data_IF_740426825792
#
_entry.id   IF_740426825792
#
_cell.length_a   1.000
_cell.length_b   1.000
_cell.length_c   1.000
_cell.angle_alpha   90.00
_cell.angle_beta   90.00
_cell.angle_gamma   90.00
#
_symmetry.space_group_name_H-M   'P 1'
#
loop_
_entity.id
_entity.type
_entity.pdbx_description
1 polymer ?
#
# COMPACT_ATOMS: atom_id res chain seq x y z
N UNK A 1 23.86 13.01 -2.88
CA UNK A 1 23.66 11.76 -2.87
C UNK A 1 22.79 12.45 -4.26
N UNK A 2 22.72 12.10 -5.06
CA UNK A 2 21.65 12.33 -6.05
C UNK A 2 20.01 11.71 -5.69
N UNK A 3 19.45 12.46 -6.32
CA UNK A 3 17.87 11.83 -5.52
C UNK A 3 17.58 10.18 -6.19
N UNK A 4 17.96 10.66 -7.71
CA UNK A 4 17.50 9.43 -8.05
C UNK A 4 18.43 8.01 -7.53
N UNK A 5 19.08 8.07 -7.27
CA UNK A 5 20.41 7.65 -6.56
C UNK A 5 19.49 6.67 -5.02
N UNK A 6 19.42 7.64 -4.32
CA UNK A 6 18.21 7.24 -3.03
C UNK A 6 17.22 6.22 -3.35
N UNK A 7 16.61 6.91 -4.15
CA UNK A 7 15.34 6.01 -4.87
C UNK A 7 15.42 4.65 -5.09
N UNK A 8 16.51 4.57 -6.05
CA UNK A 8 17.11 3.07 -6.38
C UNK A 8 17.04 2.31 -4.74
N UNK A 9 18.15 3.22 -3.93
CA UNK A 9 18.48 2.50 -2.70
C UNK A 9 17.52 2.03 -2.25
N UNK A 10 15.95 2.56 -2.19
CA UNK A 10 14.96 2.37 -1.07
C UNK A 10 14.37 0.85 -2.08
N UNK A 11 14.26 0.97 -3.14
CA UNK A 11 13.77 -0.01 -4.29
C UNK A 11 14.71 -1.37 -3.78
N UNK A 12 16.26 -1.22 -3.92
CA UNK A 12 17.25 -2.36 -3.60
C UNK A 12 16.41 -2.69 -2.13
N UNK A 13 16.49 -2.18 -1.27
CA UNK A 13 16.12 -2.15 0.12
C UNK A 13 15.24 -3.22 0.55
N UNK A 14 13.54 -2.98 -0.45
CA UNK A 14 12.25 -3.35 -0.57
C UNK A 14 12.44 -4.86 -1.29
N UNK A 15 12.92 -5.07 -1.76
CA UNK A 15 13.58 -6.02 -2.46
C UNK A 15 14.69 -7.32 -2.03
N UNK A 16 15.51 -5.94 -1.11
CA UNK A 16 16.18 -7.48 -0.41
C UNK A 16 15.21 -8.31 0.48
N UNK A 17 14.55 -7.21 1.27
CA UNK A 17 13.61 -7.46 2.23
C UNK A 17 12.53 -8.66 2.05
N UNK A 18 11.74 -8.37 0.80
CA UNK A 18 11.17 -9.42 0.18
C UNK A 18 11.82 -10.93 0.17
N UNK A 19 13.10 -10.93 -0.53
CA UNK A 19 13.93 -11.86 -0.82
C UNK A 19 14.12 -12.63 0.45
N UNK A 20 14.11 -11.94 1.91
CA UNK A 20 14.47 -12.44 3.09
C UNK A 20 13.87 -13.31 3.62
N UNK A 21 12.18 -12.70 3.27
CA UNK A 21 11.39 -13.21 3.80
C UNK A 21 10.00 -13.92 2.88
N UNK A 22 10.47 -14.46 1.87
CA UNK A 22 9.80 -15.17 1.30
C UNK A 22 8.91 -14.67 -0.05
N UNK A 23 8.97 -12.80 -0.18
CA UNK A 23 7.84 -12.48 -0.54
C UNK A 23 8.27 -12.67 -1.95
N UNK A 24 7.64 -14.05 -2.86
CA UNK A 24 7.77 -13.90 -4.00
C UNK A 24 6.62 -13.63 -4.82
N UNK A 25 5.46 -13.28 -4.95
CA UNK A 25 4.27 -12.38 -5.38
C UNK A 25 3.61 -11.15 -5.10
N UNK A 26 3.45 -10.26 -5.72
CA UNK A 26 2.69 -9.07 -5.22
C UNK A 26 1.76 -9.29 -4.19
N UNK A 27 1.03 -10.31 -4.10
CA UNK A 27 0.11 -10.55 -3.14
C UNK A 27 0.38 -10.65 -1.46
N UNK A 28 0.96 -9.45 -1.13
CA UNK A 28 1.75 -9.72 0.46
C UNK A 28 0.26 -9.27 0.97
N UNK A 29 0.07 -9.95 2.23
CA UNK A 29 -1.01 -9.23 3.18
C UNK A 29 -0.53 -9.05 4.70
N UNK A 30 -1.10 -9.10 5.47
CA UNK A 30 -0.29 -7.75 6.53
C UNK A 30 -0.07 -9.15 7.38
N UNK A 31 -0.81 -10.58 7.33
CA UNK A 31 0.76 -11.45 8.00
C UNK A 31 1.90 -11.33 7.96
N UNK A 32 2.66 -11.28 6.82
CA UNK A 32 3.59 -11.31 6.13
C UNK A 32 4.74 -10.04 6.46
N UNK A 33 3.84 -9.01 6.76
CA UNK A 33 4.29 -7.32 7.57
C UNK A 33 4.48 -7.65 8.71
N UNK A 34 3.50 -8.16 9.64
CA UNK A 34 3.79 -8.99 10.94
C UNK A 34 4.55 -9.65 11.16
N UNK A 35 5.06 -11.11 10.55
CA UNK A 35 6.37 -11.50 10.43
C UNK A 35 7.25 -11.16 10.47
N UNK A 36 7.74 -9.86 9.59
CA UNK A 36 8.62 -9.07 9.51
C UNK A 36 8.82 -7.88 10.92
N UNK A 37 7.79 -7.76 11.45
CA UNK A 37 7.59 -6.68 12.29
C UNK A 37 8.07 -7.80 13.78
N UNK A 38 7.53 -9.00 13.89
CA UNK A 38 7.72 -9.91 14.94
C UNK A 38 9.51 -10.43 14.83
N UNK A 39 10.20 -10.38 13.88
CA UNK A 39 11.49 -10.75 13.53
C UNK A 39 12.44 -9.70 13.93
N UNK A 40 12.14 -8.25 13.88
CA UNK A 40 12.89 -7.20 14.34
C UNK A 40 12.22 -6.62 15.73
N UNK A 41 11.72 -7.38 16.22
CA UNK A 41 10.52 -7.33 17.58
C UNK A 41 10.53 -5.67 17.67
N UNK A 42 9.65 -5.17 16.57
CA UNK A 42 8.49 -3.93 16.25
C UNK A 42 6.98 -4.37 17.44
N UNK A 43 7.13 -3.17 17.86
CA UNK A 43 5.57 -3.67 18.82
C UNK A 43 4.42 -2.77 17.16
N UNK A 44 3.25 -3.58 17.40
CA UNK A 44 2.27 -3.11 16.13
C UNK A 44 1.10 -3.17 17.14
N UNK A 45 0.63 -1.48 17.24
CA UNK A 45 -0.40 -1.18 17.56
C UNK A 45 -1.58 -0.35 16.31
N UNK A 46 -2.87 -0.30 16.52
CA UNK A 46 -3.95 0.55 15.93
C UNK A 46 -4.54 1.33 16.54
N UNK A 47 -4.51 2.35 16.26
CA UNK A 47 -5.11 4.08 16.78
C UNK A 47 -6.55 4.16 15.86
N UNK A 48 -7.28 4.84 16.50
CA UNK A 48 -7.13 4.97 17.85
C UNK A 48 -7.74 3.74 18.45
N UNK A 49 -7.72 3.08 19.84
CA UNK A 49 -8.37 2.35 20.74
C UNK A 49 -9.67 1.68 20.54
N UNK A 50 -10.26 0.52 20.26
CA UNK A 50 -11.33 0.33 20.13
C UNK A 50 -12.39 0.94 20.29
N UNK A 51 -12.84 1.94 22.10
CA UNK A 51 -13.94 2.65 21.71
C UNK A 51 -13.34 4.14 22.05
N UNK A 52 -12.37 4.44 21.78
CA UNK A 52 -11.85 6.11 21.49
C UNK A 52 -11.70 6.53 20.32
N UNK A 53 -12.87 7.80 19.96
CA UNK A 53 -12.83 8.01 18.80
C UNK A 53 -11.41 9.52 19.07
N UNK A 54 -11.02 9.31 17.39
CA UNK A 54 -9.98 9.91 17.48
C UNK A 54 -10.03 11.36 17.73
N UNK A 55 -8.92 12.14 18.78
CA UNK A 55 -8.54 13.58 18.63
C UNK A 55 -9.12 14.18 17.17
N UNK A 56 -9.31 15.79 16.75
CA UNK A 56 -9.42 16.25 15.91
C UNK A 56 -7.81 16.36 15.35
N UNK A 57 -6.65 16.58 15.99
CA UNK A 57 -5.44 16.84 15.78
C UNK A 57 -4.92 15.48 15.04
N UNK A 58 -5.55 14.35 15.11
CA UNK A 58 -4.82 12.95 14.46
C UNK A 58 -5.91 12.31 13.46
N UNK A 59 -6.97 12.89 13.54
CA UNK A 59 -7.81 12.58 12.52
C UNK A 59 -7.00 12.23 10.74
N UNK A 60 -6.35 12.71 10.41
CA UNK A 60 -5.73 12.74 9.07
C UNK A 60 -4.73 11.44 9.29
N UNK A 61 -3.99 11.46 10.21
CA UNK A 61 -2.64 10.56 10.63
C UNK A 61 -2.92 9.37 10.29
N UNK A 62 -2.60 8.39 9.29
CA UNK A 62 -2.50 7.26 8.59
C UNK A 62 -1.88 6.18 9.55
N UNK A 63 -0.30 6.72 9.58
CA UNK A 63 0.56 5.44 10.37
C UNK A 63 1.75 6.78 11.29
N UNK A 64 2.42 6.07 12.19
CA UNK A 64 3.53 6.63 12.77
C UNK A 64 4.49 5.91 13.39
N UNK A 65 5.93 6.07 13.74
CA UNK A 65 6.96 5.35 13.45
C UNK A 65 7.32 6.17 15.19
N UNK A 66 7.64 4.73 15.94
CA UNK A 66 8.53 5.44 17.67
C UNK A 66 9.44 4.72 17.81
N UNK A 67 10.60 5.41 18.01
CA UNK A 67 11.79 4.26 18.30
C UNK A 67 12.40 5.09 19.81
N UNK A 68 12.07 4.68 21.16
CA UNK A 68 12.68 4.77 22.38
C UNK A 68 13.28 3.69 23.36
N UNK A 69 13.66 4.07 24.63
CA UNK A 69 14.06 3.07 24.93
C UNK A 69 13.44 2.09 25.22
N UNK A 70 11.69 1.51 25.16
CA UNK A 70 10.93 0.33 25.36
C UNK A 70 11.15 -0.13 24.05
N UNK A 71 11.66 0.42 22.97
CA UNK A 71 11.88 -0.10 21.43
C UNK A 71 10.95 0.33 20.28
N UNK A 72 11.48 -0.25 18.87
CA UNK A 72 10.47 -0.01 18.23
C UNK A 72 9.11 -0.12 18.17
N UNK A 73 8.03 0.98 17.69
CA UNK A 73 6.58 0.60 17.44
C UNK A 73 5.46 1.36 16.72
N UNK A 74 5.34 0.62 16.01
CA UNK A 74 4.38 0.93 14.75
C UNK A 74 3.00 1.32 15.32
N UNK A 75 2.29 2.11 14.89
CA UNK A 75 0.72 2.80 14.85
C UNK A 75 0.42 2.71 14.04
N UNK A 76 -1.17 2.05 13.02
CA UNK A 76 -1.28 1.88 12.08
C UNK A 76 -2.79 2.80 11.99
N UNK A 77 -3.73 3.36 11.83
CA UNK A 77 -4.86 4.00 11.97
C UNK A 77 -5.79 2.97 11.42
N UNK A 78 -6.65 2.68 12.50
CA UNK A 78 -7.65 2.00 12.47
C UNK A 78 -8.89 1.90 11.11
N UNK A 79 -8.49 3.22 11.09
CA UNK A 79 -9.69 3.63 9.59
C UNK A 79 -9.82 3.18 8.17
N UNK A 80 -8.20 3.15 8.38
CA UNK A 80 -7.73 2.62 7.05
C UNK A 80 -8.37 1.56 6.44
N UNK A 81 -8.60 1.33 4.77
CA UNK A 81 -9.05 0.05 4.21
C UNK A 81 -7.90 -0.71 4.37
N UNK A 82 -7.80 -2.02 3.73
CA UNK A 82 -6.39 -3.14 4.13
C UNK A 82 -5.67 -2.95 3.17
N UNK A 83 -5.65 -2.37 1.90
CA UNK A 83 -4.70 -2.18 1.03
C UNK A 83 -3.95 -0.76 1.32
N UNK A 84 -4.16 0.27 1.48
CA UNK A 84 -3.94 1.70 2.51
C UNK A 84 -3.14 0.95 3.54
N UNK A 85 -3.81 0.09 4.60
CA UNK A 85 -3.26 0.14 5.79
C UNK A 85 -2.42 -0.56 6.17
N UNK A 86 -2.00 -1.75 4.48
CA UNK A 86 -0.85 -2.52 4.36
C UNK A 86 0.20 -1.99 3.72
N UNK A 87 0.13 -0.58 2.63
CA UNK A 87 0.73 0.18 2.22
C UNK A 87 1.48 1.28 3.43
N UNK A 88 1.07 1.54 4.61
CA UNK A 88 1.36 2.38 5.68
C UNK A 88 2.52 1.36 6.60
N UNK A 89 1.59 0.08 7.09
CA UNK A 89 2.68 -0.75 7.68
C UNK A 89 4.10 -0.63 6.60
N UNK A 90 3.95 -0.91 5.56
CA UNK A 90 5.47 -1.17 4.73
C UNK A 90 6.24 0.14 4.59
N UNK A 91 5.37 1.06 4.56
CA UNK A 91 6.15 3.05 4.67
C UNK A 91 6.53 3.04 6.22
N UNK A 92 5.97 2.25 7.60
CA UNK A 92 6.52 2.68 8.27
C UNK A 92 7.83 1.93 8.93
N UNK A 93 7.66 0.73 8.03
CA UNK A 93 8.83 -0.61 8.27
C UNK A 93 9.90 0.19 7.13
N UNK A 94 10.07 0.71 6.35
CA UNK A 94 11.09 1.63 5.90
C UNK A 94 11.52 2.69 6.77
N UNK A 95 11.19 3.54 7.37
CA UNK A 95 10.88 4.35 8.78
C UNK A 95 12.05 3.65 10.22
N UNK A 96 11.63 2.58 10.29
CA UNK A 96 12.33 1.48 11.28
C UNK A 96 13.45 0.97 10.45
N UNK A 97 13.72 0.24 9.17
CA UNK A 97 14.92 0.24 8.80
C UNK A 97 16.22 1.33 8.69
N UNK A 98 15.84 2.67 8.15
CA UNK A 98 16.75 3.47 7.64
C UNK A 98 16.34 4.50 8.51
N UNK A 99 15.42 5.11 9.65
CA UNK A 99 15.47 6.43 9.75
C UNK A 99 15.22 6.23 11.22
N UNK A 100 15.51 5.13 12.16
CA UNK A 100 15.60 5.03 13.12
C UNK A 100 16.08 6.02 13.86
N UNK A 101 17.06 6.82 13.39
CA UNK A 101 18.11 7.76 14.70
C UNK A 101 17.03 8.94 14.81
N UNK A 102 16.50 9.13 13.76
CA UNK A 102 15.40 10.30 13.91
C UNK A 102 13.84 10.23 15.24
N UNK A 103 14.45 9.25 15.65
CA UNK A 103 13.37 9.11 17.14
C UNK A 103 11.85 8.59 16.68
N UNK A 104 11.21 9.40 16.05
CA UNK A 104 9.72 9.75 15.84
C UNK A 104 9.42 10.25 14.50
N UNK A 105 8.50 9.67 13.79
CA UNK A 105 8.06 9.77 12.73
C UNK A 105 6.42 9.82 12.43
N UNK A 106 5.81 11.17 11.81
CA UNK A 106 4.62 10.88 11.75
C UNK A 106 3.81 11.38 10.37
N UNK A 107 3.47 9.75 10.08
CA UNK A 107 3.13 9.79 8.80
C UNK A 107 1.80 10.70 8.29
N UNK A 108 1.83 11.94 7.96
CA UNK A 108 0.85 12.58 7.41
C UNK A 108 1.06 13.71 6.67
N UNK A 109 0.49 15.30 7.19
CA UNK A 109 0.98 16.75 6.41
C UNK A 109 1.48 16.96 7.83
N UNK A 110 2.32 16.38 8.55
CA UNK A 110 3.38 17.45 9.73
C UNK A 110 5.29 16.62 9.32
N UNK A 111 4.96 16.11 8.11
CA UNK A 111 7.06 15.45 8.00
C UNK A 111 7.24 16.69 7.17
N UNK A 112 8.61 17.58 8.08
CA UNK A 112 9.22 18.38 7.35
C UNK A 112 10.75 17.70 6.30
N UNK A 113 10.46 16.21 6.18
CA UNK A 113 11.17 15.93 5.33
C UNK A 113 10.83 15.08 3.88
N UNK A 114 10.42 15.85 2.98
CA UNK A 114 10.25 15.57 1.94
C UNK A 114 10.13 14.26 0.96
N UNK A 115 11.92 14.03 1.03
CA UNK A 115 12.72 13.14 0.56
C UNK A 115 12.65 11.43 1.29
N UNK A 116 13.20 11.89 2.83
CA UNK A 116 12.42 10.84 3.51
C UNK A 116 11.21 9.77 3.17
N UNK A 117 10.01 10.85 3.21
CA UNK A 117 8.59 10.37 2.88
C UNK A 117 8.43 9.47 1.84
N UNK A 118 8.60 10.79 0.34
CA UNK A 118 9.12 9.67 -0.84
C UNK A 118 9.77 8.80 -1.15
N UNK A 119 11.10 8.62 -0.74
CA UNK A 119 11.84 7.19 -0.15
C UNK A 119 10.85 6.14 0.76
N UNK A 120 9.94 6.32 1.70
CA UNK A 120 9.43 5.44 1.98
C UNK A 120 7.85 4.97 1.47
N UNK A 121 7.33 5.97 0.46
CA UNK A 121 6.55 5.71 -0.67
C UNK A 121 6.67 4.70 -1.48
N UNK A 122 8.36 5.08 -2.19
CA UNK A 122 9.06 4.37 -3.05
C UNK A 122 8.98 2.89 -2.55
N UNK A 123 9.98 2.38 -1.47
CA UNK A 123 9.96 1.21 -0.13
C UNK A 123 8.73 0.77 -0.23
N UNK A 124 7.18 1.35 0.61
CA UNK A 124 6.31 0.71 0.11
C UNK A 124 6.12 -0.20 -1.21
N UNK A 125 5.81 0.87 -2.33
CA UNK A 125 5.16 0.68 -3.45
C UNK A 125 6.34 -0.58 -3.98
N UNK A 126 7.43 -0.66 -3.80
CA UNK A 126 8.24 -2.13 -3.77
C UNK A 126 7.92 -3.20 -3.71
N UNK A 127 7.76 -3.20 -1.98
CA UNK A 127 7.41 -3.97 -0.90
C UNK A 127 5.96 -4.77 -1.78
N UNK A 128 5.10 -4.18 -1.50
CA UNK A 128 3.92 -4.43 -2.08
C UNK A 128 3.68 -5.04 -3.65
N UNK A 129 4.36 -4.21 -4.74
CA UNK A 129 4.53 -4.72 -6.01
C UNK A 129 5.73 -4.37 -6.49
N UNK A 130 6.71 -5.04 -7.07
CA UNK A 130 8.21 -4.84 -7.47
C UNK A 130 8.01 -4.38 -8.89
N UNK A 131 8.63 -3.00 -9.16
CA UNK A 131 8.62 -2.76 -10.52
C UNK A 131 9.04 -3.53 -11.71
N UNK A 132 9.41 -4.82 -11.33
CA UNK A 132 9.85 -6.05 -12.44
C UNK A 132 8.71 -6.74 -12.99
N UNK A 133 8.24 -7.50 -11.65
CA UNK A 133 6.69 -8.42 -11.62
C UNK A 133 5.76 -7.45 -12.35
N UNK A 134 5.42 -6.20 -12.10
CA UNK A 134 4.45 -5.12 -12.42
C UNK A 134 4.77 -4.94 -14.39
N UNK A 135 6.14 -4.66 -14.64
CA UNK A 135 6.64 -4.64 -15.98
C UNK A 135 6.14 -5.45 -16.90
N UNK A 136 6.60 -7.42 -16.18
CA UNK A 136 6.76 -8.01 -16.74
C UNK A 136 5.05 -8.72 -16.55
N UNK A 137 4.57 -8.32 -16.21
CA UNK A 137 2.97 -8.47 -16.05
C UNK A 137 2.12 -7.53 -17.01
N UNK A 138 2.71 -6.74 -17.46
CA UNK A 138 1.84 -5.17 -18.23
C UNK A 138 2.46 -6.42 -19.93
N UNK A 139 3.64 -6.62 -19.85
CA UNK A 139 4.23 -6.82 -20.88
C UNK A 139 3.98 -8.50 -21.46
N UNK A 140 3.57 -9.24 -20.73
CA UNK A 140 2.94 -10.56 -20.84
C UNK A 140 1.06 -10.25 -21.32
N UNK A 141 0.81 -9.53 -20.99
CA UNK A 141 -0.66 -9.32 -21.52
C UNK A 141 -0.56 -8.22 -23.17
N UNK A 142 0.27 -7.82 -23.33
CA UNK A 142 0.80 -7.53 -24.63
C UNK A 142 0.97 -5.86 -24.65
N UNK A 143 0.49 -5.27 -23.55
CA UNK A 143 0.81 -3.94 -23.33
C UNK A 143 2.05 -3.15 -23.28
N UNK A 144 2.03 -2.31 -24.59
CA UNK A 144 2.86 -1.64 -24.94
C UNK A 144 3.10 0.03 -23.51
N UNK A 145 4.32 0.30 -24.04
CA UNK A 145 4.69 1.73 -23.23
C UNK A 145 3.77 2.79 -23.98
N UNK A 146 2.93 3.26 -23.18
CA UNK A 146 2.13 4.84 -23.15
C UNK A 146 0.46 3.74 -23.52
N UNK A 147 0.45 2.62 -23.76
CA UNK A 147 -0.55 2.22 -24.37
C UNK A 147 -1.77 1.71 -23.37
N UNK A 148 -1.18 1.59 -21.52
CA UNK A 148 -2.10 0.48 -20.61
C UNK A 148 -3.18 1.44 -20.39
N UNK A 149 -4.40 0.78 -20.44
CA UNK A 149 -5.71 1.22 -19.99
C UNK A 149 -5.77 1.22 -18.90
N UNK A 150 -7.29 0.94 -18.32
CA UNK A 150 -8.04 0.96 -16.84
C UNK A 150 -7.91 -0.73 -16.72
N UNK A 151 -8.27 -1.26 -18.09
CA UNK A 151 -8.86 -2.72 -17.89
C UNK A 151 -7.58 -3.18 -18.32
N UNK A 152 -6.63 -2.98 -18.30
CA UNK A 152 -5.32 -3.84 -18.12
C UNK A 152 -4.71 -3.69 -16.85
N UNK A 153 -4.81 -2.39 -15.75
CA UNK A 153 -4.60 -2.39 -14.62
C UNK A 153 -5.61 -3.57 -13.56
N UNK A 154 -6.69 -3.82 -13.83
CA UNK A 154 -7.75 -4.40 -13.31
C UNK A 154 -7.47 -5.83 -13.57
N UNK A 155 -6.91 -6.04 -14.77
CA UNK A 155 -6.79 -7.20 -15.54
C UNK A 155 -5.34 -7.64 -14.58
N UNK A 156 -4.02 -7.23 -14.77
CA UNK A 156 -2.64 -7.35 -14.06
C UNK A 156 -3.00 -7.65 -12.36
N UNK A 157 -3.95 -6.53 -11.57
CA UNK A 157 -4.22 -6.82 -10.24
C UNK A 157 -5.06 -8.14 -9.90
N UNK A 158 -5.65 -8.48 -11.23
CA UNK A 158 -6.78 -9.76 -10.78
C UNK A 158 -5.74 -10.94 -10.74
N UNK A 159 -5.08 -11.32 -11.79
CA UNK A 159 -3.99 -12.45 -11.99
C UNK A 159 -2.85 -12.21 -10.98
N UNK A 160 -2.25 -11.16 -10.56
CA UNK A 160 -1.33 -11.30 -9.83
C UNK A 160 -1.99 -11.68 -8.29
N UNK A 161 -3.35 -10.88 -8.22
CA UNK A 161 -4.03 -11.08 -6.47
C UNK A 161 -3.38 -9.95 -5.84
N UNK A 162 -2.48 -8.94 -6.50
CA UNK A 162 -1.59 -7.61 -6.09
C UNK A 162 -1.91 -7.00 -5.36
N UNK A 163 -1.59 -6.56 -3.68
CA UNK A 163 -2.61 -6.21 -2.76
C UNK A 163 -2.58 -4.76 -2.95
N UNK A 164 -1.79 -4.16 -3.69
CA UNK A 164 -1.34 -3.05 -3.97
C UNK A 164 -2.79 -1.58 -4.61
N UNK A 165 -3.30 -0.69 -3.65
CA UNK A 165 -4.02 -0.15 -3.86
C UNK A 165 -4.18 0.28 -5.70
N UNK A 166 -5.61 0.52 -6.62
CA UNK A 166 -5.45 1.31 -7.59
C UNK A 166 -4.75 2.40 -7.69
N UNK A 167 -4.96 3.29 -6.72
CA UNK A 167 -3.77 4.20 -6.81
C UNK A 167 -2.98 4.43 -6.33
N UNK A 168 -2.08 3.59 -6.21
CA UNK A 168 -0.41 2.72 -6.30
C UNK A 168 -0.26 2.19 -7.51
N UNK A 169 -1.25 1.46 -8.25
CA UNK A 169 -0.83 1.18 -9.34
C UNK A 169 -0.69 2.16 -10.64
N UNK A 170 -1.74 2.98 -10.43
CA UNK A 170 -1.68 4.05 -11.31
C UNK A 170 -0.33 5.13 -10.98
N UNK A 171 -0.13 5.10 -9.86
CA UNK A 171 1.19 5.84 -9.75
C UNK A 171 2.54 4.92 -10.41
N UNK A 172 2.68 3.58 -10.41
CA UNK A 172 3.34 2.97 -10.86
C UNK A 172 3.20 2.55 -12.52
N UNK A 173 2.07 2.95 -13.30
CA UNK A 173 1.93 2.52 -14.65
C UNK A 173 2.39 4.35 -15.31
N UNK A 174 2.12 5.05 -14.30
CA UNK A 174 2.58 6.43 -14.76
C UNK A 174 3.97 6.72 -14.74
N UNK A 175 4.46 6.49 -13.47
CA UNK A 175 6.23 6.27 -13.13
C UNK A 175 7.11 5.69 -14.25
N UNK A 176 6.59 4.37 -14.43
CA UNK A 176 7.13 3.37 -15.34
C UNK A 176 6.44 3.31 -17.19
N UNK A 177 6.34 4.40 -17.80
CA UNK A 177 6.02 4.96 -18.76
C UNK A 177 5.18 4.03 -19.70
N UNK A 178 3.90 3.27 -18.93
CA UNK A 178 3.02 2.42 -19.27
C UNK A 178 1.74 3.42 -19.88
N UNK A 179 1.44 4.03 -19.02
CA UNK A 179 0.25 5.12 -19.28
C UNK A 179 0.41 6.68 -19.55
N UNK A 180 -0.52 7.13 -20.55
CA UNK A 180 -0.05 8.49 -20.93
C UNK A 180 -1.25 9.67 -19.90
N UNK A 181 -0.38 10.61 -19.29
CA UNK A 181 -1.07 11.31 -18.10
C UNK A 181 -2.30 11.47 -18.66
N UNK A 182 -3.34 11.56 -17.65
CA UNK A 182 -4.98 11.75 -17.73
C UNK A 182 -5.55 10.49 -18.39
N UNK A 183 -4.96 9.05 -18.74
CA UNK A 183 -5.57 8.17 -19.30
C UNK A 183 -6.32 7.41 -17.97
N UNK A 184 -6.32 7.25 -17.27
CA UNK A 184 -6.19 6.46 -15.92
C UNK A 184 -6.95 7.50 -14.44
N UNK A 185 -7.26 8.78 -14.96
CA UNK A 185 -8.06 9.68 -14.04
C UNK A 185 -9.38 9.78 -13.64
N UNK A 186 -9.93 9.89 -12.62
CA UNK A 186 -11.60 9.76 -12.31
C UNK A 186 -11.61 8.36 -12.75
N UNK A 187 -11.12 7.35 -12.74
CA UNK A 187 -11.93 5.76 -13.11
C UNK A 187 -12.28 5.00 -11.54
N UNK A 188 -13.25 4.87 -12.16
CA UNK A 188 -14.14 3.91 -10.70
C UNK A 188 -13.91 2.99 -10.60
N UNK A 189 -12.65 2.25 -10.25
CA UNK A 189 -12.02 1.00 -10.07
C UNK A 189 -12.73 0.23 -9.34
N UNK A 190 -13.57 0.26 -8.30
CA UNK A 190 -14.15 -1.17 -7.85
C UNK A 190 -15.22 -1.16 -8.57
N UNK A 191 -16.30 -0.20 -9.60
CA UNK A 191 -17.13 -0.61 -10.50
C UNK A 191 -16.77 -0.93 -12.09
N UNK A 192 -15.29 -0.45 -12.43
CA UNK A 192 -15.24 -1.52 -13.57
C UNK A 192 -14.39 -2.76 -12.95
N UNK A 193 -14.13 -3.34 -11.93
CA UNK A 193 -13.63 -4.62 -11.36
C UNK A 193 -14.98 -5.56 -11.42
N UNK A 194 -15.80 -4.93 -11.09
CA UNK A 194 -17.49 -5.31 -10.67
C UNK A 194 -17.78 -5.84 -12.26
N UNK A 195 -17.91 -4.79 -13.49
CA UNK A 195 -18.08 -4.94 -14.57
C UNK A 195 -17.42 -6.18 -14.95
N UNK A 196 -15.88 -6.55 -15.13
CA UNK A 196 -15.03 -7.25 -15.32
C UNK A 196 -15.26 -8.84 -15.17
N UNK A 197 -14.89 -8.64 -13.64
CA UNK A 197 -15.31 -10.09 -12.88
C UNK A 197 -16.55 -10.53 -12.18
N UNK A 198 -17.24 -9.64 -12.04
CA UNK A 198 -18.73 -9.90 -11.22
C UNK A 198 -18.39 -9.00 -9.92
N UNK A 199 -19.39 -8.83 -9.29
CA UNK A 199 -19.55 -8.40 -8.06
C UNK A 199 -19.42 -9.42 -6.86
N UNK A 200 -17.84 -9.32 -6.08
CA UNK A 200 -17.68 -10.26 -5.61
C UNK A 200 -18.75 -10.99 -4.09
N UNK A 201 -19.06 -12.40 -4.21
CA UNK A 201 -19.85 -12.46 -3.20
C UNK A 201 -20.19 -12.28 -1.98
N UNK A 202 -18.86 -11.72 -1.02
CA UNK A 202 -19.28 -10.72 -0.19
C UNK A 202 -20.25 -9.37 0.00
N UNK A 203 -19.79 -9.29 -1.09
CA UNK A 203 -20.94 -7.72 -0.86
C UNK A 203 -21.98 -8.11 -1.97
N UNK A 204 -22.20 -9.12 -2.25
CA UNK A 204 -23.93 -9.83 -2.95
C UNK A 204 -24.60 -9.89 -1.49
N UNK A 205 -23.96 -10.79 -0.95
CA UNK A 205 -24.19 -11.29 0.74
C UNK A 205 -24.52 -9.82 1.29
N UNK A 206 -23.54 -9.33 1.67
CA UNK A 206 -24.06 -7.67 2.37
C UNK A 206 -25.35 -7.06 1.62
N UNK A 207 -25.46 -6.80 0.47
CA UNK A 207 -26.64 -6.27 -0.55
C UNK A 207 -27.81 -6.79 -0.36
N UNK A 208 -28.03 -8.27 -0.20
CA UNK A 208 -28.86 -9.00 0.51
C UNK A 208 -29.62 -8.40 1.66
N UNK A 209 -28.63 -8.79 2.82
CA UNK A 209 -29.23 -8.11 4.16
C UNK A 209 -29.47 -6.96 4.24
N UNK A 210 -28.82 -5.93 3.93
CA UNK A 210 -29.20 -4.79 3.29
C UNK A 210 -30.81 -4.64 2.82
N UNK A 211 -30.58 -5.20 1.86
CA UNK A 211 -32.73 -5.46 1.11
C UNK A 211 -33.31 -6.01 2.33
N UNK A 212 -33.18 -7.24 2.96
CA UNK A 212 -33.74 -8.07 4.12
C UNK A 212 -34.17 -6.93 4.98
N UNK A 213 -32.98 -6.17 5.44
CA UNK A 213 -33.14 -5.25 6.78
C UNK A 213 -34.41 -4.23 6.28
N UNK A 214 -33.83 -3.83 4.79
CA UNK A 214 -34.72 -2.31 4.95
C UNK A 214 -36.39 -3.08 4.52
N UNK A 215 -36.84 -3.96 4.03
CA UNK A 215 -38.12 -4.60 4.00
C UNK A 215 -38.50 -5.00 5.22
N UNK A 216 -38.20 -4.73 6.72
CA UNK A 216 -38.81 -5.22 7.50
C UNK A 216 -39.26 -3.64 7.99
N UNK A 217 -39.34 -2.56 7.84
CA UNK A 217 -40.34 -1.34 8.28
C UNK A 217 -41.48 -1.23 7.76
#
# INVERSE_FOLDING_TARGET
MTQNKYYEEMKELARSVRSEYGLTTPRVRKSDIGRIYKAHKIKYDLWPPKNSPPTAKFKKLRGAFFYDECGATIMISRSLPEAPALFTMCHELKHFLVDRNLKSLLCGEYNQNENIEVGAEIFAAEMLFPDADFIAGLVEMGVKEGECTPEDLVRLKHSTKATISYAGMVKKAYFLGFARNGILDNVKWMKLEEEMYGVPIYKQIQRQRKQAEGLSC
#
